data_IF_516140106852
#
_entry.id   IF_516140106852
#
_cell.length_a   1.000
_cell.length_b   1.000
_cell.length_c   1.000
_cell.angle_alpha   90.00
_cell.angle_beta   90.00
_cell.angle_gamma   90.00
#
_symmetry.space_group_name_H-M   'P 1'
#
loop_
_entity.id
_entity.type
_entity.pdbx_description
1 polymer ?
#
# COMPACT_ATOMS: atom_id res chain seq x y z
N UNK A 1 5.23 15.05 7.25
CA UNK A 1 4.31 14.06 8.06
C UNK A 1 4.35 12.45 7.39
N UNK A 2 4.68 12.50 6.14
CA UNK A 2 5.36 11.31 5.35
C UNK A 2 6.99 10.95 5.80
N UNK A 3 7.36 11.93 5.94
CA UNK A 3 8.27 11.22 6.85
C UNK A 3 8.72 10.49 8.04
N UNK A 4 7.66 10.95 9.41
CA UNK A 4 7.49 10.33 10.19
C UNK A 4 6.97 8.39 9.99
N UNK A 5 6.15 8.36 9.21
CA UNK A 5 5.37 7.05 9.02
C UNK A 5 6.61 5.92 8.50
N UNK A 6 6.97 6.47 7.49
CA UNK A 6 8.55 5.74 6.87
C UNK A 6 9.63 5.61 7.78
N UNK A 7 9.84 6.36 8.76
CA UNK A 7 10.92 6.08 9.99
C UNK A 7 10.29 5.36 10.71
N UNK A 8 9.28 5.14 11.18
CA UNK A 8 8.32 4.73 12.30
C UNK A 8 8.31 3.07 11.47
N UNK A 9 8.43 2.36 10.34
CA UNK A 9 8.14 1.66 9.47
C UNK A 9 9.48 0.98 9.28
N UNK A 10 10.53 2.32 9.23
CA UNK A 10 11.76 1.21 9.25
C UNK A 10 12.48 0.87 10.79
N UNK A 11 12.13 1.98 11.63
CA UNK A 11 12.10 1.77 13.07
C UNK A 11 11.86 -0.24 13.16
N UNK A 12 10.27 -0.02 13.17
CA UNK A 12 9.85 -1.49 13.19
C UNK A 12 11.00 -2.69 12.74
N UNK A 13 11.29 -2.89 11.46
CA UNK A 13 12.38 -3.32 10.59
C UNK A 13 13.62 -3.91 11.26
N UNK A 14 13.99 -2.93 12.60
CA UNK A 14 15.53 -2.70 13.26
C UNK A 14 15.38 -3.24 14.67
N UNK A 15 14.26 -4.13 14.89
CA UNK A 15 13.48 -4.25 16.32
C UNK A 15 14.25 -5.37 16.57
N UNK A 16 14.94 -5.93 17.29
CA UNK A 16 15.35 -7.24 17.58
C UNK A 16 14.59 -8.32 18.86
N UNK A 17 14.11 -9.14 17.94
CA UNK A 17 12.65 -9.59 18.44
C UNK A 17 12.88 -10.71 19.55
N UNK A 18 14.17 -11.22 20.04
CA UNK A 18 14.86 -12.33 20.92
C UNK A 18 15.23 -11.49 22.27
N UNK A 19 15.09 -9.93 22.35
CA UNK A 19 15.00 -9.01 23.57
C UNK A 19 13.28 -8.51 23.90
N UNK A 20 12.46 -9.19 22.94
CA UNK A 20 10.97 -8.14 23.46
C UNK A 20 10.46 -9.40 24.62
N UNK A 21 9.63 -8.85 25.45
CA UNK A 21 9.13 -9.46 26.15
C UNK A 21 7.98 -10.42 25.49
N UNK A 22 6.70 -11.58 25.78
CA UNK A 22 5.57 -11.81 25.15
C UNK A 22 5.11 -10.84 24.63
N UNK A 23 4.47 -10.19 25.54
CA UNK A 23 3.27 -8.80 25.31
C UNK A 23 4.21 -8.13 23.91
N UNK A 24 4.97 -7.67 24.01
CA UNK A 24 5.88 -6.71 22.61
C UNK A 24 5.98 -7.82 21.74
N UNK A 25 6.19 -9.13 21.65
CA UNK A 25 6.20 -9.65 20.18
C UNK A 25 4.82 -9.66 19.59
N UNK A 26 4.09 -9.96 20.73
CA UNK A 26 2.59 -9.92 20.28
C UNK A 26 1.98 -8.40 19.67
N UNK A 27 2.48 -7.70 19.87
CA UNK A 27 1.86 -6.00 19.77
C UNK A 27 2.86 -5.77 18.34
N UNK A 28 4.14 -6.64 18.27
CA UNK A 28 5.05 -6.03 17.13
C UNK A 28 4.38 -7.19 15.95
N UNK A 29 3.82 -8.21 16.38
CA UNK A 29 3.65 -9.22 15.51
C UNK A 29 2.10 -8.62 14.51
N UNK A 30 1.36 -7.60 15.42
CA UNK A 30 0.18 -6.88 15.24
C UNK A 30 0.58 -5.73 14.61
N UNK A 31 1.65 -4.71 14.94
CA UNK A 31 1.44 -3.82 13.92
C UNK A 31 2.47 -4.21 12.62
N UNK A 32 2.89 -5.34 12.58
CA UNK A 32 3.75 -6.12 11.47
C UNK A 32 2.34 -6.00 10.18
N UNK A 33 1.64 -6.97 10.78
CA UNK A 33 0.27 -6.92 10.13
C UNK A 33 -0.60 -6.14 9.71
N UNK A 34 -0.70 -5.19 10.19
CA UNK A 34 -1.43 -3.81 9.81
C UNK A 34 -0.63 -3.02 8.65
N UNK A 35 0.72 -3.39 9.14
CA UNK A 35 1.58 -2.57 8.19
C UNK A 35 1.11 -3.39 6.78
N UNK A 36 1.71 -5.15 6.41
CA UNK A 36 1.31 -5.79 5.57
C UNK A 36 -0.16 -5.36 4.88
N UNK A 37 -0.86 -4.66 5.52
CA UNK A 37 -2.32 -5.00 5.08
C UNK A 37 -2.26 -3.51 4.12
N UNK A 38 -1.88 -2.56 4.65
CA UNK A 38 -1.72 -0.99 4.51
C UNK A 38 -1.12 -1.02 2.76
N UNK A 39 0.06 -1.47 2.68
CA UNK A 39 0.72 -1.68 1.57
C UNK A 39 -0.04 -2.22 0.37
N UNK A 40 -0.58 -3.63 0.69
CA UNK A 40 -1.79 -4.45 -0.29
C UNK A 40 -3.26 -3.33 -0.39
N UNK A 41 -3.44 -2.70 0.23
CA UNK A 41 -4.42 -1.33 0.01
C UNK A 41 -3.61 -0.48 -0.95
N UNK A 42 -2.67 0.20 -0.86
CA UNK A 42 -1.86 1.03 -1.62
C UNK A 42 -1.64 0.60 -3.54
N UNK A 43 -1.54 -0.80 -3.26
CA UNK A 43 -1.19 -1.91 -4.48
C UNK A 43 -2.61 -1.81 -4.88
N UNK A 44 -3.47 -1.69 -4.25
CA UNK A 44 -4.79 -1.78 -5.22
C UNK A 44 -5.28 -0.90 -5.12
N UNK A 45 -5.26 0.16 -4.95
CA UNK A 45 -5.12 1.95 -5.33
C UNK A 45 -4.67 2.28 -6.57
N UNK A 46 -3.76 1.73 -6.62
CA UNK A 46 -2.77 2.34 -7.48
C UNK A 46 -3.04 1.39 -8.97
N UNK A 47 -3.30 -0.16 -8.54
CA UNK A 47 -4.03 -1.15 -9.68
C UNK A 47 -5.05 -0.39 -9.90
N UNK A 48 -6.06 -0.10 -9.39
CA UNK A 48 -7.36 0.84 -9.95
C UNK A 48 -7.47 2.22 -10.60
N UNK A 49 -6.45 3.01 -10.16
CA UNK A 49 -5.83 4.07 -10.83
C UNK A 49 -5.72 3.79 -12.41
N UNK A 50 -4.48 2.62 -12.73
CA UNK A 50 -4.24 2.33 -13.90
C UNK A 50 -5.27 1.97 -14.27
N UNK A 51 -6.47 0.70 -13.78
CA UNK A 51 -7.80 0.03 -14.91
C UNK A 51 -8.75 1.49 -15.36
N UNK A 52 -8.19 2.50 -14.33
CA UNK A 52 -9.44 3.92 -14.81
C UNK A 52 -8.64 4.68 -15.94
N UNK A 53 -7.47 4.37 -15.96
CA UNK A 53 -6.44 5.05 -17.20
C UNK A 53 -6.65 4.19 -18.45
N UNK A 54 -6.75 3.39 -18.30
CA UNK A 54 -7.21 2.45 -19.43
C UNK A 54 -8.27 2.23 -20.10
N UNK A 55 -9.71 2.57 -19.27
CA UNK A 55 -10.75 2.83 -19.39
C UNK A 55 -11.16 3.74 -20.11
N UNK A 56 -10.98 5.20 -20.04
CA UNK A 56 -10.42 6.73 -19.98
C UNK A 56 -10.06 6.52 -21.47
N UNK A 57 -8.58 5.82 -21.48
CA UNK A 57 -7.93 5.76 -23.27
C UNK A 57 -8.68 5.10 -24.25
N UNK A 58 -9.82 4.16 -23.59
CA UNK A 58 -10.60 3.06 -24.64
C UNK A 58 -11.96 4.25 -24.99
N UNK A 59 -12.10 4.57 -24.03
CA UNK A 59 -13.93 5.88 -24.18
C UNK A 59 -13.23 6.80 -24.84
N UNK A 60 -11.94 7.35 -24.89
CA UNK A 60 -11.44 8.37 -25.68
C UNK A 60 -11.62 8.25 -27.20
N UNK A 61 -10.99 6.94 -27.35
CA UNK A 61 -10.58 5.99 -28.90
C UNK A 61 -12.07 6.12 -30.03
N UNK A 62 -12.90 5.07 -28.63
CA UNK A 62 -14.54 4.85 -29.00
C UNK A 62 -15.07 6.20 -29.34
N UNK A 63 -14.58 6.88 -28.84
CA UNK A 63 -15.61 8.55 -29.35
C UNK A 63 -14.62 9.33 -30.54
N UNK A 64 -13.35 8.62 -30.90
CA UNK A 64 -13.30 9.49 -31.85
C UNK A 64 -13.43 8.42 -33.22
N UNK A 65 -13.54 7.06 -33.19
CA UNK A 65 -13.78 6.24 -34.18
C UNK A 65 -15.32 6.39 -34.48
N UNK A 66 -16.29 6.83 -33.50
CA UNK A 66 -17.26 6.84 -33.46
C UNK A 66 -18.20 8.14 -34.50
N UNK A 67 -17.25 8.95 -34.83
CA UNK A 67 -17.69 9.77 -35.41
C UNK A 67 -17.33 10.52 -36.75
N UNK A 68 -16.71 9.23 -37.48
CA UNK A 68 -16.63 9.11 -39.26
C UNK A 68 -17.41 8.48 -39.82
#
# INVERSE_FOLDING_TARGET
MADTIAETVDLLYTIDQEKLTPDQQIALGSALATLAQAERLEQINERLRGIHQVLNTWALKATVDGSR
#
